data_IF_217909416989
#
_entry.id   IF_217909416989
#
_cell.length_a   1.000
_cell.length_b   1.000
_cell.length_c   1.000
_cell.angle_alpha   90.00
_cell.angle_beta   90.00
_cell.angle_gamma   90.00
#
_symmetry.space_group_name_H-M   'P 1'
#
loop_
_entity.id
_entity.type
_entity.pdbx_description
1 polymer ?
#
# COMPACT_ATOMS: atom_id res chain seq x y z
N UNK A 1 11.96 -11.21 -21.36
CA UNK A 1 12.99 -12.27 -21.03
C UNK A 1 14.31 -11.61 -21.71
N UNK A 2 14.52 -10.80 -22.49
CA UNK A 2 15.30 -10.23 -23.49
C UNK A 2 16.57 -9.25 -22.39
N UNK A 3 15.98 -8.73 -21.37
CA UNK A 3 17.06 -8.15 -20.86
C UNK A 3 18.17 -8.49 -19.77
N UNK A 4 17.78 -9.82 -19.47
CA UNK A 4 18.45 -10.41 -18.29
C UNK A 4 19.96 -10.73 -18.71
N UNK A 5 20.25 -10.83 -20.07
CA UNK A 5 21.27 -11.21 -20.87
C UNK A 5 22.70 -9.66 -21.13
N UNK A 6 21.59 -8.59 -20.80
CA UNK A 6 22.51 -7.84 -21.25
C UNK A 6 22.68 -6.55 -19.97
N UNK A 7 22.47 -7.05 -18.91
CA UNK A 7 22.61 -6.53 -17.46
C UNK A 7 24.24 -7.39 -16.62
N UNK A 8 25.07 -6.58 -16.14
CA UNK A 8 25.78 -6.88 -15.19
C UNK A 8 25.61 -8.01 -14.65
N UNK A 9 26.81 -9.19 -14.55
CA UNK A 9 26.28 -10.20 -13.30
C UNK A 9 25.37 -9.82 -11.58
N UNK A 10 25.63 -8.92 -11.68
CA UNK A 10 25.53 -8.39 -10.09
C UNK A 10 23.65 -7.25 -10.01
N UNK A 11 23.45 -7.80 -10.91
CA UNK A 11 22.36 -7.06 -11.00
C UNK A 11 20.78 -7.81 -11.29
N UNK A 12 20.11 -8.16 -10.55
CA UNK A 12 18.93 -9.12 -10.85
C UNK A 12 17.95 -8.09 -11.08
N UNK A 13 17.48 -8.11 -12.46
CA UNK A 13 16.13 -6.93 -13.15
C UNK A 13 14.57 -7.42 -12.31
N UNK A 14 13.75 -6.35 -11.54
CA UNK A 14 12.90 -6.93 -11.07
C UNK A 14 11.93 -6.12 -11.95
N UNK A 15 10.50 -7.03 -12.05
CA UNK A 15 9.78 -6.40 -12.74
C UNK A 15 9.00 -5.19 -12.08
N UNK A 16 9.12 -3.85 -12.50
CA UNK A 16 8.25 -2.88 -11.99
C UNK A 16 6.98 -2.86 -12.17
N UNK A 17 6.11 -2.54 -11.54
CA UNK A 17 4.31 -2.78 -11.66
C UNK A 17 3.79 -2.16 -12.91
N UNK A 18 2.83 -3.01 -12.81
CA UNK A 18 1.76 -2.99 -14.43
C UNK A 18 1.20 -1.23 -14.05
N UNK A 19 2.07 -0.18 -13.61
CA UNK A 19 0.90 1.47 -14.06
C UNK A 19 1.33 1.95 -14.38
N UNK A 20 0.78 2.82 -15.48
CA UNK A 20 1.01 4.32 -15.60
C UNK A 20 0.98 5.32 -14.93
N UNK A 21 1.30 6.53 -14.82
CA UNK A 21 1.47 7.82 -14.15
C UNK A 21 0.07 8.13 -14.33
N UNK A 22 -0.76 7.89 -15.33
CA UNK A 22 -2.58 8.14 -15.01
C UNK A 22 -2.98 7.35 -14.80
N UNK A 23 -2.68 6.05 -13.89
CA UNK A 23 -3.91 4.65 -13.26
C UNK A 23 -4.36 5.30 -11.82
N UNK A 24 -3.78 6.27 -11.68
CA UNK A 24 -4.29 7.03 -9.90
C UNK A 24 -5.61 7.58 -10.35
N UNK A 25 -6.76 6.62 -10.23
CA UNK A 25 -8.02 7.35 -10.34
C UNK A 25 -8.71 7.50 -8.62
N UNK A 26 -8.35 7.42 -7.78
CA UNK A 26 -8.89 7.43 -6.90
C UNK A 26 -7.86 7.76 -5.19
N UNK A 27 -7.93 9.06 -4.28
CA UNK A 27 -6.88 9.12 -3.43
C UNK A 27 -7.76 9.19 -2.23
N UNK A 28 -7.60 8.88 -1.41
CA UNK A 28 -8.32 9.19 0.26
C UNK A 28 -7.03 9.07 1.12
N UNK A 29 -7.84 9.47 2.54
CA UNK A 29 -7.09 9.13 4.08
C UNK A 29 -7.84 7.86 4.83
N UNK A 30 -6.97 7.56 6.08
CA UNK A 30 -7.55 6.95 6.50
C UNK A 30 -7.58 7.51 8.24
N UNK A 31 -8.18 8.04 8.53
CA UNK A 31 -8.09 8.84 9.58
C UNK A 31 -9.29 8.25 11.07
N UNK A 32 -8.64 8.25 11.85
CA UNK A 32 -9.56 8.27 13.11
C UNK A 32 -10.17 9.53 14.01
N UNK A 33 -11.58 9.18 13.79
CA UNK A 33 -12.43 9.88 14.40
C UNK A 33 -11.73 10.59 15.78
N UNK A 34 -12.05 12.07 16.25
CA UNK A 34 -10.98 12.70 17.24
C UNK A 34 -11.42 11.65 18.73
N UNK A 35 -12.88 10.99 19.23
CA UNK A 35 -13.09 10.22 19.86
C UNK A 35 -13.16 8.53 19.94
N UNK A 36 -12.80 8.30 18.47
CA UNK A 36 -12.34 7.06 18.30
C UNK A 36 -11.03 6.49 19.68
N UNK A 37 -11.33 4.97 19.96
CA UNK A 37 -10.30 4.57 20.68
C UNK A 37 -10.64 3.19 20.10
N UNK A 38 -9.19 2.84 20.59
CA UNK A 38 -9.08 1.03 19.97
C UNK A 38 -9.79 0.21 21.12
N UNK A 39 -9.68 -1.14 21.35
CA UNK A 39 -10.67 -1.84 22.30
C UNK A 39 -9.97 -1.38 24.15
N UNK A 40 -8.74 -1.43 23.51
CA UNK A 40 -7.47 -0.85 25.59
C UNK A 40 -7.88 0.56 25.90
N UNK A 41 -8.64 1.24 25.51
CA UNK A 41 -8.85 2.33 25.30
C UNK A 41 -7.96 3.83 24.86
N UNK A 42 -6.62 2.84 24.30
CA UNK A 42 -5.74 4.25 23.82
C UNK A 42 -6.34 5.05 22.76
N UNK A 43 -5.59 5.47 22.13
CA UNK A 43 -5.97 6.15 20.82
C UNK A 43 -5.35 5.48 19.67
N UNK A 44 -5.76 5.44 18.77
CA UNK A 44 -4.91 5.24 17.39
C UNK A 44 -3.85 6.06 16.76
N UNK A 45 -3.35 5.39 16.63
CA UNK A 45 -1.67 5.61 16.32
C UNK A 45 -1.31 5.99 14.68
N UNK A 46 -0.63 6.33 13.93
CA UNK A 46 -0.31 6.26 12.82
C UNK A 46 -0.16 4.68 12.39
N UNK A 47 0.49 4.13 13.05
CA UNK A 47 0.96 2.69 12.53
C UNK A 47 -0.34 1.81 13.02
N UNK A 48 -1.25 1.93 13.94
CA UNK A 48 -2.42 1.11 14.15
C UNK A 48 -3.58 1.62 12.26
N UNK A 49 -3.29 2.95 11.90
CA UNK A 49 -3.98 3.05 10.94
C UNK A 49 -3.15 2.40 9.59
N UNK A 50 -2.38 2.61 9.94
CA UNK A 50 -1.26 2.13 8.62
C UNK A 50 -1.23 0.41 8.33
N UNK A 51 -1.85 -0.49 9.54
CA UNK A 51 -1.91 -1.83 9.77
C UNK A 51 -3.48 -1.95 9.35
N UNK A 52 -4.34 -1.17 9.95
CA UNK A 52 -5.59 -1.50 9.50
C UNK A 52 -5.51 -1.25 7.45
N UNK A 53 -4.65 -0.46 6.98
CA UNK A 53 -5.23 -0.22 5.62
C UNK A 53 -4.18 -1.36 4.88
N UNK A 54 -3.36 -1.58 5.22
CA UNK A 54 -2.50 -2.96 4.81
C UNK A 54 -2.98 -3.97 4.78
N UNK A 55 -3.83 -4.27 5.88
CA UNK A 55 -4.19 -5.51 6.22
C UNK A 55 -5.78 -6.39 6.31
N UNK A 56 -6.77 -4.44 5.85
CA UNK A 56 -7.65 -4.68 5.80
C UNK A 56 -8.33 -4.10 4.48
N UNK A 57 -7.88 -2.84 4.48
CA UNK A 57 -8.13 -1.77 3.08
C UNK A 57 -7.85 -2.29 1.68
N UNK A 58 -6.71 -2.54 1.61
CA UNK A 58 -5.65 -2.74 0.77
C UNK A 58 -6.22 -3.66 0.05
N UNK A 59 -6.49 -5.47 0.57
CA UNK A 59 -6.69 -7.10 0.26
C UNK A 59 -8.01 -6.11 -0.72
N UNK A 60 -8.92 -5.74 -0.09
CA UNK A 60 -10.53 -5.36 0.12
C UNK A 60 -10.41 -4.92 -1.65
N UNK A 61 -9.75 -3.94 -1.52
CA UNK A 61 -9.77 -2.91 -2.64
C UNK A 61 -8.99 -3.52 -4.22
N UNK A 62 -8.38 -4.69 -3.39
CA UNK A 62 -7.22 -5.27 -4.88
C UNK A 62 -8.50 -6.53 -5.40
N UNK A 63 -9.40 -6.47 -4.82
CA UNK A 63 -10.56 -7.74 -5.34
C UNK A 63 -11.33 -6.97 -6.12
N UNK A 64 -11.50 -5.55 -6.19
CA UNK A 64 -12.14 -4.17 -6.92
C UNK A 64 -12.06 -4.75 -8.71
N UNK A 65 -13.09 -5.12 -9.50
CA UNK A 65 -12.21 -5.37 -10.90
C UNK A 65 -12.13 -3.92 -11.49
N UNK A 66 -10.63 -4.21 -12.20
CA UNK A 66 -10.09 -3.12 -12.91
C UNK A 66 -9.17 -2.57 -12.00
N UNK A 67 -8.83 -2.52 -10.52
CA UNK A 67 -7.79 -2.06 -9.78
C UNK A 67 -6.65 -3.18 -9.42
N UNK A 68 -5.31 -2.29 -10.70
CA UNK A 68 -3.98 -3.52 -10.59
C UNK A 68 -3.32 -3.10 -9.17
N UNK A 69 -3.24 -1.77 -8.52
CA UNK A 69 -2.52 -1.23 -7.60
C UNK A 69 -3.59 -0.39 -6.38
N UNK A 70 -2.84 -0.64 -5.47
CA UNK A 70 -2.91 0.03 -4.10
C UNK A 70 -1.96 0.79 -3.64
N UNK A 71 -1.33 2.02 -3.51
CA UNK A 71 -0.35 2.29 -3.07
C UNK A 71 -0.42 3.24 -1.93
N UNK A 72 0.24 3.23 -0.94
CA UNK A 72 0.13 3.53 0.67
C UNK A 72 1.07 4.55 0.88
N UNK A 73 0.73 6.07 1.45
CA UNK A 73 1.80 6.93 1.53
C UNK A 73 1.60 7.38 3.08
N UNK A 74 2.58 7.37 3.96
CA UNK A 74 2.49 7.91 5.04
C UNK A 74 2.10 6.51 5.84
N UNK A 75 2.20 6.63 7.04
CA UNK A 75 2.34 5.51 8.47
C UNK A 75 3.18 4.52 8.64
N UNK A 76 3.64 4.43 9.85
CA UNK A 76 4.80 3.67 10.39
C UNK A 76 4.53 2.04 10.15
N UNK A 77 5.39 1.61 9.14
CA UNK A 77 5.08 -0.11 8.87
C UNK A 77 5.63 -0.41 10.29
N UNK A 78 4.83 -1.58 10.59
CA UNK A 78 4.58 -2.70 11.90
C UNK A 78 6.41 -3.50 11.48
N UNK A 79 7.52 -3.25 12.09
CA UNK A 79 8.77 -4.07 12.23
C UNK A 79 8.19 -5.03 12.36
#
# INVERSE_FOLDING_TARGET
QQVKSQLPADLEPQLGPIATGLGEIFMYTVEAKANARKPDGSAWTATDLRTLQDWVVRPQLRNVPGVTEVNTIGGYARQ
#
